data_IF_563827246614
#
_entry.id   IF_563827246614
#
_cell.length_a   1.000
_cell.length_b   1.000
_cell.length_c   1.000
_cell.angle_alpha   90.00
_cell.angle_beta   90.00
_cell.angle_gamma   90.00
#
_symmetry.space_group_name_H-M   'P 1'
#
loop_
_entity.id
_entity.type
_entity.pdbx_description
1 polymer ?
#
# COMPACT_ATOMS: atom_id res chain seq x y z
N UNK A 1 -21.67 10.49 1.42
CA UNK A 1 -22.89 10.03 0.67
C UNK A 1 -23.40 9.13 1.24
N UNK A 2 -24.92 8.02 0.84
CA UNK A 2 -25.62 7.30 0.96
C UNK A 2 -24.99 5.78 0.20
N UNK A 3 -24.17 6.15 -0.65
CA UNK A 3 -24.06 5.57 -1.70
C UNK A 3 -22.45 5.29 -1.56
N UNK A 4 -21.79 3.86 -1.65
CA UNK A 4 -20.46 3.63 -2.11
C UNK A 4 -20.13 4.23 -3.19
N UNK A 5 -18.87 4.50 -3.59
CA UNK A 5 -18.17 4.76 -4.69
C UNK A 5 -16.60 3.64 -4.91
N UNK A 6 -17.03 3.18 -5.80
CA UNK A 6 -15.81 1.97 -6.29
C UNK A 6 -14.93 2.88 -7.41
N UNK A 7 -13.55 2.55 -6.99
CA UNK A 7 -12.63 3.27 -7.88
C UNK A 7 -11.80 1.63 -8.07
N UNK A 8 -10.81 1.90 -9.24
CA UNK A 8 -9.85 1.33 -9.78
C UNK A 8 -8.53 1.69 -9.59
N UNK A 9 -7.01 1.15 -9.43
CA UNK A 9 -5.92 2.28 -9.26
C UNK A 9 -5.57 0.96 -9.63
N UNK A 10 -4.62 1.31 -10.68
CA UNK A 10 -3.00 0.50 -11.52
C UNK A 10 -2.27 1.04 -11.24
N UNK A 11 -1.05 0.29 -10.99
CA UNK A 11 -0.07 0.23 -10.52
C UNK A 11 1.37 -0.26 -11.30
N UNK A 12 2.39 -0.02 -11.21
CA UNK A 12 3.43 -0.43 -12.36
C UNK A 12 4.75 0.07 -11.38
N UNK A 13 5.26 -1.24 -10.81
CA UNK A 13 6.60 -0.72 -10.47
C UNK A 13 6.22 -0.42 -9.19
N UNK A 14 5.57 -0.63 -8.60
CA UNK A 14 4.84 0.41 -7.47
C UNK A 14 4.35 1.78 -7.12
N UNK A 15 4.13 2.37 -8.84
CA UNK A 15 4.08 2.99 -8.75
C UNK A 15 2.25 3.50 -9.24
N UNK A 16 1.27 4.22 -8.59
CA UNK A 16 -0.44 4.36 -9.25
C UNK A 16 0.11 5.11 -10.15
N UNK A 17 -0.76 4.60 -11.60
CA UNK A 17 -0.55 4.94 -12.89
C UNK A 17 -1.79 5.35 -13.49
N UNK A 18 -2.71 5.13 -12.73
CA UNK A 18 -4.68 5.22 -13.64
C UNK A 18 -4.95 5.26 -12.28
N UNK A 19 -6.30 5.85 -12.35
CA UNK A 19 -7.60 5.71 -11.62
C UNK A 19 -8.82 5.66 -12.75
N UNK A 20 -9.34 4.62 -12.51
CA UNK A 20 -10.50 4.00 -13.45
C UNK A 20 -10.47 3.93 -14.83
N UNK A 21 -9.05 3.55 -15.47
CA UNK A 21 -8.89 3.84 -16.79
C UNK A 21 -7.94 4.81 -17.27
N UNK A 22 -7.98 5.95 -16.35
CA UNK A 22 -7.58 7.01 -17.04
C UNK A 22 -5.90 7.59 -16.50
N UNK A 23 -5.34 7.98 -17.18
CA UNK A 23 -4.12 8.08 -16.83
C UNK A 23 -3.75 9.45 -15.66
N UNK A 24 -3.20 9.81 -15.10
CA UNK A 24 -2.63 10.85 -14.28
C UNK A 24 -1.58 11.07 -14.16
N UNK A 25 -1.03 12.31 -14.04
CA UNK A 25 0.37 13.14 -13.45
C UNK A 25 0.35 12.32 -11.66
N UNK A 26 1.38 12.00 -10.68
CA UNK A 26 1.41 11.58 -9.61
C UNK A 26 0.60 12.92 -9.26
N UNK A 27 1.00 14.36 -9.20
CA UNK A 27 0.13 15.26 -8.43
C UNK A 27 -1.45 15.64 -8.74
N UNK A 28 -1.75 14.85 -9.82
CA UNK A 28 -3.21 15.13 -10.26
C UNK A 28 -3.84 13.50 -9.85
N UNK A 29 -2.93 12.56 -9.42
CA UNK A 29 -3.55 11.42 -9.15
C UNK A 29 -4.19 11.38 -7.91
N UNK A 30 -3.04 12.15 -6.73
CA UNK A 30 -2.92 12.56 -5.27
C UNK A 30 -4.42 12.72 -5.36
N UNK A 31 -4.55 14.27 -6.01
CA UNK A 31 -5.31 15.03 -5.44
C UNK A 31 -7.24 14.61 -5.72
N UNK A 32 -7.22 13.76 -6.97
CA UNK A 32 -8.29 13.02 -7.56
C UNK A 32 -9.23 11.61 -6.24
N UNK A 33 -7.71 11.56 -5.87
CA UNK A 33 -7.98 10.46 -4.62
C UNK A 33 -8.29 10.95 -3.59
N UNK A 34 -7.35 12.37 -3.17
CA UNK A 34 -8.21 13.83 -2.45
C UNK A 34 -9.41 13.98 -2.45
N UNK A 35 -10.27 14.24 -3.24
CA UNK A 35 -11.58 14.28 -3.42
C UNK A 35 -12.01 13.47 -3.30
N UNK A 36 -12.33 11.83 -3.82
CA UNK A 36 -12.70 10.65 -3.21
C UNK A 36 -12.69 10.77 -1.60
N UNK A 37 -11.49 10.55 -0.92
CA UNK A 37 -11.77 10.58 0.02
C UNK A 37 -12.59 11.54 1.20
N UNK A 38 -12.29 12.67 0.97
CA UNK A 38 -12.88 13.94 1.22
C UNK A 38 -14.29 13.51 1.37
N UNK A 39 -14.89 13.18 -0.01
CA UNK A 39 -16.31 12.96 -0.23
C UNK A 39 -16.53 12.12 1.33
N UNK A 40 -15.99 10.60 1.08
CA UNK A 40 -16.38 9.40 1.97
C UNK A 40 -15.89 9.65 3.54
N UNK A 41 -15.19 11.56 3.69
CA UNK A 41 -14.58 11.21 5.48
C UNK A 41 -13.85 10.43 5.62
N UNK A 42 -12.71 9.80 4.68
CA UNK A 42 -11.81 8.93 4.45
C UNK A 42 -10.83 10.12 5.36
N UNK A 43 -9.54 9.19 6.27
CA UNK A 43 -8.27 9.56 5.87
C UNK A 43 -7.88 10.77 7.65
N UNK A 44 -8.96 10.64 8.22
CA UNK A 44 -9.03 11.08 9.19
C UNK A 44 -8.92 10.32 10.84
N UNK A 45 -7.92 11.41 11.21
CA UNK A 45 -6.80 10.32 12.44
C UNK A 45 -6.93 11.00 13.76
N UNK A 46 -7.09 11.17 15.03
CA UNK A 46 -7.48 11.25 16.11
C UNK A 46 -6.64 10.30 17.17
N UNK A 47 -5.26 10.50 16.87
CA UNK A 47 -3.81 9.58 18.12
C UNK A 47 -3.00 10.42 19.02
N UNK A 48 -2.60 9.67 19.53
CA UNK A 48 -1.76 10.25 21.25
C UNK A 48 -0.56 9.45 20.46
N UNK A 49 0.57 9.95 19.62
CA UNK A 49 1.25 9.72 19.39
C UNK A 49 3.19 10.15 20.07
N UNK A 50 4.06 9.37 20.44
CA UNK A 50 5.23 9.52 20.75
C UNK A 50 6.24 10.17 19.11
N UNK A 51 6.70 11.75 19.48
CA UNK A 51 7.19 12.21 18.93
C UNK A 51 9.03 11.43 18.49
N UNK A 52 9.52 11.51 18.13
CA UNK A 52 10.88 11.07 17.94
C UNK A 52 11.95 11.61 18.92
N UNK A 53 11.32 12.96 19.72
CA UNK A 53 12.07 13.41 20.72
C UNK A 53 11.35 12.93 22.24
N UNK A 54 10.98 11.68 22.17
CA UNK A 54 9.95 11.27 23.41
C UNK A 54 9.17 11.81 23.67
N UNK A 55 8.41 12.61 23.54
CA UNK A 55 7.12 13.59 24.20
C UNK A 55 6.68 13.09 23.40
N UNK A 56 5.19 13.16 24.21
CA UNK A 56 3.65 12.51 23.57
C UNK A 56 3.05 13.84 22.89
N UNK A 57 2.42 13.71 22.03
CA UNK A 57 1.50 14.70 21.47
C UNK A 57 0.38 14.15 21.10
N UNK A 58 -0.93 14.39 20.80
CA UNK A 58 -1.93 14.63 20.23
C UNK A 58 -2.01 14.96 18.99
N UNK A 59 -2.42 14.29 18.05
CA UNK A 59 -2.18 14.81 16.54
C UNK A 59 -3.58 14.43 15.86
N UNK A 60 -4.13 15.35 15.07
CA UNK A 60 -5.43 15.34 14.40
C UNK A 60 -5.07 15.80 13.07
N UNK A 61 -5.28 14.32 11.82
CA UNK A 61 -4.39 14.50 10.66
C UNK A 61 -6.16 14.30 9.50
N UNK A 62 -5.88 14.79 8.47
CA UNK A 62 -6.42 14.48 7.23
C UNK A 62 -5.91 13.90 6.09
N UNK A 63 -5.58 13.01 5.60
CA UNK A 63 -5.22 12.41 4.31
C UNK A 63 -5.74 11.13 3.68
N UNK A 64 -6.43 11.79 2.97
CA UNK A 64 -7.71 11.22 2.70
C UNK A 64 -6.93 10.28 1.33
N UNK A 65 -6.47 11.14 0.80
CA UNK A 65 -5.98 10.30 -0.39
C UNK A 65 -4.89 9.27 -0.27
N UNK A 66 -3.82 9.88 0.50
CA UNK A 66 -2.69 9.13 1.31
C UNK A 66 -3.16 7.76 1.67
N UNK A 67 -4.38 7.62 2.31
CA UNK A 67 -5.31 6.45 3.11
C UNK A 67 -5.13 5.03 1.87
N UNK A 68 -6.34 6.32 1.10
CA UNK A 68 -6.23 5.03 -0.20
C UNK A 68 -5.33 4.69 -1.06
N UNK A 69 -4.38 5.65 -1.28
CA UNK A 69 -3.35 4.92 -1.82
C UNK A 69 -2.36 4.02 -1.25
N UNK A 70 -1.85 3.88 0.58
CA UNK A 70 -1.64 3.12 0.85
C UNK A 70 -2.74 1.81 1.49
N UNK A 71 -3.72 1.94 1.41
CA UNK A 71 -4.52 0.61 1.23
C UNK A 71 -4.86 -0.02 -0.09
N UNK A 72 -4.23 0.43 -1.31
CA UNK A 72 -4.15 -0.19 -2.48
C UNK A 72 -2.94 -0.92 -2.68
N UNK A 73 -1.93 -0.05 -2.42
CA UNK A 73 -0.46 -0.21 -2.63
C UNK A 73 -0.29 -1.82 -1.83
N UNK A 74 -0.66 -1.40 -0.34
CA UNK A 74 -0.28 -3.07 0.24
C UNK A 74 -1.36 -3.79 -0.03
N UNK A 75 -2.34 -3.95 -0.84
CA UNK A 75 -3.09 -5.02 -1.27
C UNK A 75 -2.47 -5.60 -2.58
N UNK A 76 -1.82 -4.77 -3.22
CA UNK A 76 -1.22 -4.84 -4.33
C UNK A 76 0.42 -5.68 -3.83
N UNK A 77 0.99 -4.85 -3.25
CA UNK A 77 2.36 -5.92 -2.76
C UNK A 77 1.97 -7.27 -2.05
N UNK A 78 1.04 -7.40 -1.54
CA UNK A 78 0.67 -9.09 -0.46
C UNK A 78 0.46 -9.91 -1.86
N UNK A 79 0.27 -9.59 -3.04
CA UNK A 79 -0.06 -10.68 -4.27
C UNK A 79 1.91 -10.77 -4.84
N UNK A 80 2.54 -9.61 -4.38
CA UNK A 80 3.76 -9.95 -5.75
C UNK A 80 4.78 -10.16 -5.17
N UNK A 81 4.78 -9.23 -3.46
CA UNK A 81 5.63 -9.81 -2.60
C UNK A 81 6.23 -10.62 -2.46
N UNK A 82 7.51 -11.37 -2.15
CA UNK A 82 8.04 -12.49 -1.12
C UNK A 82 7.70 -12.37 0.20
N UNK A 83 7.19 -13.29 1.23
CA UNK A 83 7.11 -13.02 2.28
C UNK A 83 8.73 -12.25 3.06
N UNK A 84 10.09 -12.47 2.59
CA UNK A 84 11.09 -11.66 2.54
C UNK A 84 11.12 -10.32 2.29
N UNK A 85 11.14 -10.39 1.09
CA UNK A 85 10.91 -8.72 0.82
C UNK A 85 10.01 -7.72 1.55
N UNK A 86 8.58 -8.75 2.01
CA UNK A 86 7.66 -7.90 2.74
C UNK A 86 8.22 -7.03 3.74
N UNK A 87 8.91 -8.38 4.49
CA UNK A 87 9.30 -8.07 5.96
C UNK A 87 10.16 -7.36 6.09
N UNK A 88 11.51 -6.96 5.29
CA UNK A 88 12.36 -6.46 5.48
C UNK A 88 11.99 -4.96 4.84
N UNK A 89 11.02 -4.81 4.18
CA UNK A 89 10.64 -3.80 3.37
C UNK A 89 9.63 -2.86 4.88
N UNK A 90 8.92 -3.90 5.70
CA UNK A 90 8.46 -2.88 6.73
C UNK A 90 9.71 -2.56 7.88
N UNK A 91 10.52 -3.58 8.09
CA UNK A 91 11.67 -3.20 9.25
C UNK A 91 12.41 -2.13 9.00
N UNK A 92 12.73 -1.82 7.39
CA UNK A 92 13.80 -0.14 7.17
C UNK A 92 12.18 0.62 7.42
N UNK A 93 10.87 0.73 7.42
CA UNK A 93 10.70 1.85 7.51
C UNK A 93 10.47 2.57 8.63
N UNK A 94 10.38 2.52 9.72
CA UNK A 94 10.72 3.13 10.86
C UNK A 94 11.86 3.92 10.60
N UNK A 95 13.03 3.82 10.27
CA UNK A 95 14.39 4.15 9.96
C UNK A 95 14.22 5.73 8.45
N UNK A 96 13.88 4.62 7.88
CA UNK A 96 13.80 5.82 6.67
C UNK A 96 12.49 7.17 6.96
N UNK A 97 11.25 6.57 7.50
CA UNK A 97 10.86 7.67 8.71
C UNK A 97 11.43 8.59 9.57
N UNK A 98 12.31 8.26 10.00
CA UNK A 98 13.26 8.95 11.03
C UNK A 98 13.86 9.87 10.54
N UNK A 99 14.68 9.86 9.14
CA UNK A 99 15.75 9.98 8.56
C UNK A 99 14.32 11.44 7.70
N UNK A 100 13.21 11.56 7.37
CA UNK A 100 12.55 12.56 7.14
C UNK A 100 12.51 13.47 8.15
N UNK A 101 11.65 13.23 9.47
CA UNK A 101 11.95 13.39 10.29
C UNK A 101 12.64 14.42 10.84
N UNK A 102 14.06 14.19 10.34
CA UNK A 102 15.11 14.82 11.39
C UNK A 102 15.51 15.59 10.08
N UNK A 103 14.95 15.80 8.67
CA UNK A 103 15.36 16.54 7.49
C UNK A 103 16.60 15.86 6.95
N UNK A 104 16.50 14.79 6.81
CA UNK A 104 17.84 13.79 6.42
C UNK A 104 17.40 13.37 4.86
N UNK A 105 16.77 13.84 4.33
CA UNK A 105 16.77 13.86 2.81
C UNK A 105 17.59 13.41 2.24
N UNK A 106 18.16 14.72 2.01
CA UNK A 106 19.77 14.33 1.26
C UNK A 106 20.92 13.81 1.72
N UNK A 107 20.86 12.56 2.29
CA UNK A 107 21.86 11.93 3.07
C UNK A 107 22.22 10.32 2.03
N UNK A 108 23.39 10.33 2.12
CA UNK A 108 23.84 8.60 1.83
C UNK A 108 23.22 7.64 1.56
N UNK A 109 22.32 7.98 3.85
CA UNK A 109 21.41 6.72 4.39
C UNK A 109 19.97 6.56 3.61
N UNK A 110 19.46 7.99 3.27
CA UNK A 110 18.28 7.87 2.56
C UNK A 110 18.47 7.11 0.88
N UNK A 111 19.73 7.85 0.82
CA UNK A 111 19.69 6.85 -1.15
C UNK A 111 19.67 5.60 -0.76
N UNK A 112 20.54 4.83 -0.10
CA UNK A 112 20.60 3.66 0.16
C UNK A 112 19.04 2.91 0.22
N UNK A 113 18.38 3.29 1.63
CA UNK A 113 17.52 2.77 1.67
C UNK A 113 16.13 3.14 0.53
N UNK A 114 15.88 4.60 -0.39
CA UNK A 114 15.06 4.30 -1.24
C UNK A 114 15.50 3.53 -2.35
N UNK A 115 16.68 3.02 -2.96
CA UNK A 115 17.31 1.97 -3.62
C UNK A 115 16.93 0.83 -3.31
N UNK A 116 16.71 0.49 -2.12
CA UNK A 116 16.10 -0.86 -1.79
C UNK A 116 14.85 -0.98 -1.65
N UNK A 117 14.01 -0.05 -1.15
CA UNK A 117 12.51 0.00 -1.89
C UNK A 117 12.48 0.09 -2.96
N UNK A 118 13.01 0.99 -4.14
CA UNK A 118 12.46 0.71 -5.68
C UNK A 118 12.82 -0.80 -6.41
N UNK A 119 13.84 -1.60 -5.48
CA UNK A 119 14.59 -2.46 -6.20
C UNK A 119 12.83 -3.47 -5.99
N UNK A 120 12.50 -3.21 -4.74
CA UNK A 120 11.61 -4.20 -4.20
C UNK A 120 10.08 -3.96 -4.98
N UNK A 121 10.32 -2.81 -5.38
CA UNK A 121 8.64 -2.60 -6.34
C UNK A 121 8.54 -2.68 -7.80
N UNK A 122 9.83 -3.81 -8.10
CA UNK A 122 9.51 -3.77 -9.60
C UNK A 122 8.47 -5.25 -10.19
N UNK A 123 8.47 -6.13 -9.00
CA UNK A 123 7.04 -7.09 -9.15
C UNK A 123 6.04 -6.10 -8.40
N UNK A 124 5.90 -5.30 -8.63
CA UNK A 124 4.76 -4.81 -8.15
C UNK A 124 3.88 -4.22 -8.46
N UNK A 125 3.49 -4.70 -9.69
CA UNK A 125 2.14 -4.66 -10.69
C UNK A 125 0.93 -4.92 -10.73
N UNK A 126 0.04 -3.96 -11.09
CA UNK A 126 -1.30 -4.80 -11.28
C UNK A 126 -2.41 -4.12 -11.06
N UNK A 127 -3.43 -4.18 -10.71
CA UNK A 127 -4.84 -3.51 -10.56
C UNK A 127 -5.47 -3.78 -9.18
N UNK A 128 -5.97 -3.24 -8.60
CA UNK A 128 -6.51 -2.50 -6.98
C UNK A 128 -7.75 -2.37 -7.39
N UNK A 129 -9.28 -2.75 -6.68
CA UNK A 129 -10.69 -2.40 -7.21
C UNK A 129 -10.84 -1.94 -5.31
N UNK A 130 -10.87 -0.78 -5.27
CA UNK A 130 -11.37 -0.15 -4.15
C UNK A 130 -13.31 -0.09 -3.80
N UNK A 131 -13.58 -0.08 -2.25
CA UNK A 131 -14.60 0.58 -2.41
C UNK A 131 -14.33 1.55 -1.00
N UNK A 132 -15.29 2.81 -1.41
CA UNK A 132 -15.35 4.08 -0.63
C UNK A 132 -16.22 4.02 0.37
N UNK A 133 -16.43 4.18 1.60
CA UNK A 133 -17.86 4.40 2.17
C UNK A 133 -17.72 4.71 3.61
N UNK A 134 -17.98 5.76 3.77
CA UNK A 134 -18.49 5.99 5.07
C UNK A 134 -17.16 6.34 6.25
N UNK A 135 -16.12 7.13 5.85
CA UNK A 135 -14.63 6.74 6.27
C UNK A 135 -13.75 5.29 6.02
N UNK A 136 -14.19 4.38 5.12
CA UNK A 136 -13.67 3.21 4.97
C UNK A 136 -13.34 3.00 3.41
N UNK A 137 -12.06 2.10 3.57
CA UNK A 137 -11.57 2.01 2.18
C UNK A 137 -10.91 0.39 2.30
N UNK A 138 -12.77 -0.62 1.58
CA UNK A 138 -12.69 -1.75 1.61
C UNK A 138 -11.74 -1.94 -0.01
N UNK A 139 -10.83 -3.28 0.34
CA UNK A 139 -10.35 -3.77 -0.86
C UNK A 139 -11.52 -4.89 -1.32
N UNK A 140 -12.00 -4.67 -2.52
CA UNK A 140 -13.08 -5.57 -3.03
C UNK A 140 -12.28 -6.32 -4.31
N UNK A 141 -11.18 -6.23 -4.86
CA UNK A 141 -10.09 -7.06 -5.63
C UNK A 141 -9.15 -6.74 -5.60
N UNK A 142 -8.26 -7.31 -6.24
CA UNK A 142 -6.91 -7.13 -6.63
C UNK A 142 -6.52 -8.00 -7.74
N UNK A 143 -5.36 -7.90 -8.51
CA UNK A 143 -5.38 -8.83 -9.42
C UNK A 143 -4.30 -8.74 -10.38
N UNK A 144 -2.90 -9.37 -10.19
CA UNK A 144 -1.32 -8.93 -10.78
C UNK A 144 -1.46 -10.38 -11.60
N UNK A 145 -0.20 -10.27 -13.03
CA UNK A 145 0.06 -10.95 -13.69
C UNK A 145 1.58 -11.57 -13.08
N UNK A 146 1.85 -10.79 -12.36
CA UNK A 146 2.70 -11.42 -11.31
C UNK A 146 2.75 -11.72 -9.88
N UNK A 147 1.58 -12.02 -9.98
CA UNK A 147 0.77 -13.04 -8.53
C UNK A 147 1.95 -13.93 -8.00
N UNK A 148 1.85 -14.12 -6.77
CA UNK A 148 2.98 -15.07 -6.15
C UNK A 148 1.57 -16.25 -5.73
N UNK A 149 0.21 -15.49 -5.77
CA UNK A 149 -0.90 -16.33 -5.29
C UNK A 149 -1.35 -17.38 -6.09
N UNK A 150 -1.43 -18.62 -5.69
CA UNK A 150 -2.43 -19.36 -6.23
C UNK A 150 -3.20 -20.38 -5.63
N UNK A 151 -4.38 -20.04 -6.46
CA UNK A 151 -5.88 -20.88 -5.44
C UNK A 151 -5.73 -22.47 -5.52
N UNK A 152 -4.75 -23.08 -6.44
CA UNK A 152 -4.75 -24.11 -7.00
C UNK A 152 -3.24 -24.95 -5.83
N UNK A 153 -2.77 -23.88 -5.07
CA UNK A 153 -1.54 -24.09 -4.63
C UNK A 153 -1.87 -24.23 -3.21
N UNK A 154 -3.46 -23.49 -2.59
CA UNK A 154 -3.13 -22.89 -1.19
C UNK A 154 -4.58 -23.39 -1.22
N UNK A 155 -5.45 -24.75 -1.13
CA UNK A 155 -6.56 -25.41 -0.85
C UNK A 155 -6.11 -26.21 0.65
N UNK A 156 -7.00 -25.75 1.77
CA UNK A 156 -6.61 -26.71 2.57
C UNK A 156 -7.46 -27.56 2.24
N UNK A 157 -8.14 -28.29 1.73
CA UNK A 157 -9.53 -29.43 1.03
C UNK A 157 -8.07 -30.02 0.40
N UNK A 158 -8.10 -31.56 1.37
CA UNK A 158 -7.57 -32.50 1.05
C UNK A 158 -7.88 -33.02 -0.66
N UNK A 159 -8.07 -32.54 -1.47
CA UNK A 159 -8.88 -33.04 -2.92
C UNK A 159 -7.55 -32.54 -3.93
N UNK A 160 -6.96 -34.03 -4.29
CA UNK A 160 -5.65 -34.10 -5.38
C UNK A 160 -4.19 -33.12 -5.43
N UNK A 161 -3.19 -33.37 -4.09
CA UNK A 161 -2.03 -33.25 -4.29
C UNK A 161 -1.35 -32.71 -5.37
N UNK A 162 -1.57 -31.67 -5.23
CA UNK A 162 0.03 -30.59 -5.99
C UNK A 162 0.92 -30.48 -5.07
N UNK A 163 0.25 -30.03 -4.03
CA UNK A 163 1.74 -29.67 -2.79
C UNK A 163 1.36 -30.15 -1.34
N UNK A 164 2.90 -30.69 -1.18
CA UNK A 164 2.76 -31.67 -0.39
C UNK A 164 3.36 -30.10 0.78
N UNK A 165 2.84 -30.15 2.08
CA UNK A 165 3.35 -29.05 2.85
C UNK A 165 4.72 -29.55 3.46
N UNK A 166 5.21 -30.84 3.56
CA UNK A 166 6.48 -31.44 4.01
C UNK A 166 7.85 -31.07 3.04
N UNK A 167 7.18 -30.76 2.09
CA UNK A 167 8.44 -29.95 0.78
C UNK A 167 8.30 -28.57 0.90
N UNK A 168 8.20 -27.73 1.70
CA UNK A 168 7.94 -26.31 1.87
C UNK A 168 8.92 -25.95 3.12
N UNK A 169 10.33 -26.59 3.43
CA UNK A 169 11.04 -26.13 4.23
C UNK A 169 12.33 -25.35 3.17
#
# INVERSE_FOLDING_TARGET
>A
PDKPDYIKIDFKDGDPIKINDKDYSPAKLLQKLNDFGRLHGIGRLDLVENRFIGMKSRGVYETPGGTILLRAHRAIESLTLDSGSAHLKDDIMPRYAELIYNGLWFTPERDLLQTLIDKSQHAVEGTVKLKLYKGNVAVVSRSSLKSLYSKRLVTFEDDEGYYNQSDAE
#
